data_IF_098862233354
#
_entry.id   IF_098862233354
#
_cell.length_a   1.000
_cell.length_b   1.000
_cell.length_c   1.000
_cell.angle_alpha   90.00
_cell.angle_beta   90.00
_cell.angle_gamma   90.00
#
_symmetry.space_group_name_H-M   'P 1'
#
loop_
_entity.id
_entity.type
_entity.pdbx_description
1 polymer ?
#
# COMPACT_ATOMS: atom_id res chain seq x y z
N UNK A 1 15.91 -1.75 7.13
CA UNK A 1 14.46 -2.67 7.57
C UNK A 1 13.71 -1.98 6.85
N UNK A 2 12.63 -2.70 6.09
CA UNK A 2 11.61 -2.07 5.53
C UNK A 2 10.57 -1.54 6.34
N UNK A 3 9.70 -0.83 6.16
CA UNK A 3 8.41 -0.60 6.80
C UNK A 3 7.15 -0.95 5.81
N UNK A 4 6.01 -1.07 6.96
CA UNK A 4 4.89 -1.77 6.65
C UNK A 4 4.22 -0.17 6.25
N UNK A 5 4.37 0.19 4.89
CA UNK A 5 2.72 1.08 3.93
C UNK A 5 1.61 0.88 4.06
N UNK A 6 1.26 -0.40 3.76
CA UNK A 6 -0.11 -0.98 3.87
C UNK A 6 -0.34 -2.21 5.07
N UNK A 7 -1.02 -2.16 6.19
CA UNK A 7 -1.07 -3.18 7.05
C UNK A 7 -2.42 -3.60 6.49
N UNK A 8 -3.51 -3.26 5.91
CA UNK A 8 -4.47 -4.15 5.24
C UNK A 8 -3.66 -5.18 4.33
N UNK A 9 -2.81 -5.08 3.44
CA UNK A 9 -2.18 -6.17 2.38
C UNK A 9 -0.56 -6.42 2.79
N UNK A 10 -0.01 -5.89 3.17
CA UNK A 10 1.08 -6.21 3.83
C UNK A 10 2.15 -5.62 3.04
N UNK A 11 1.86 -4.67 2.15
CA UNK A 11 2.91 -3.77 1.32
C UNK A 11 4.18 -3.04 2.42
N UNK A 12 5.15 -3.54 1.50
CA UNK A 12 6.38 -2.39 2.39
C UNK A 12 6.63 -1.43 1.39
N UNK A 13 7.41 -0.33 2.08
CA UNK A 13 8.17 0.94 1.42
C UNK A 13 8.98 0.12 0.23
N UNK A 14 10.02 -0.66 0.42
CA UNK A 14 10.59 -1.21 -0.55
C UNK A 14 10.01 -1.96 -1.40
N UNK A 15 8.80 -2.69 -1.47
CA UNK A 15 8.17 -3.16 -2.63
C UNK A 15 7.39 -2.21 -3.33
N UNK A 16 6.83 -0.94 -2.85
CA UNK A 16 6.12 0.35 -3.22
C UNK A 16 7.35 0.56 -4.66
N UNK A 17 8.71 0.80 -3.71
CA UNK A 17 9.86 1.45 -4.56
C UNK A 17 10.10 0.78 -5.93
N UNK A 18 10.07 -0.91 -5.44
CA UNK A 18 10.35 -1.85 -6.31
C UNK A 18 9.78 -1.72 -7.56
N UNK A 19 8.38 -1.58 -7.44
CA UNK A 19 7.14 -1.46 -8.30
C UNK A 19 7.11 -0.35 -9.47
N UNK A 20 7.65 0.96 -8.52
CA UNK A 20 7.58 1.91 -9.39
C UNK A 20 8.56 1.79 -10.28
N UNK A 21 10.17 1.63 -9.88
CA UNK A 21 10.92 1.06 -11.09
C UNK A 21 10.65 0.12 -11.68
N UNK A 22 10.08 -0.89 -11.78
CA UNK A 22 9.41 -2.11 -12.94
C UNK A 22 8.63 -1.92 -13.75
N UNK A 23 7.79 -0.83 -13.53
CA UNK A 23 6.61 -0.70 -14.04
C UNK A 23 6.89 1.58 -14.30
N UNK A 24 8.35 1.54 -14.87
CA UNK A 24 8.13 2.85 -15.68
C UNK A 24 7.94 4.31 -15.06
N UNK A 25 8.04 4.25 -13.56
CA UNK A 25 7.84 5.45 -12.91
C UNK A 25 6.29 4.93 -12.18
N UNK A 26 5.59 4.17 -12.48
CA UNK A 26 3.63 4.13 -12.28
C UNK A 26 3.99 2.49 -10.99
N UNK A 27 3.44 2.88 -9.67
CA UNK A 27 3.24 2.08 -9.10
C UNK A 27 1.46 1.08 -9.09
N UNK A 28 1.83 0.31 -9.49
CA UNK A 28 0.67 -0.82 -9.79
C UNK A 28 -0.06 -1.15 -8.28
N UNK A 29 1.02 -1.13 -7.22
CA UNK A 29 0.91 -1.35 -6.06
C UNK A 29 -0.03 -0.54 -5.36
N UNK A 30 0.21 0.54 -5.97
CA UNK A 30 0.15 2.34 -5.05
C UNK A 30 -1.54 2.03 -5.23
N UNK A 31 -2.16 1.89 -6.79
CA UNK A 31 -3.19 1.94 -7.50
C UNK A 31 -3.85 0.64 -7.19
N UNK A 32 -3.65 -0.09 -6.45
CA UNK A 32 -4.43 -1.26 -5.75
C UNK A 32 -4.75 -0.69 -4.47
N UNK A 33 -3.73 -0.71 -3.72
CA UNK A 33 -4.12 0.15 -2.34
C UNK A 33 -5.23 1.14 -2.52
N UNK A 34 -4.98 1.97 -3.21
CA UNK A 34 -5.72 3.48 -3.62
C UNK A 34 -7.46 2.98 -3.94
N UNK A 35 -7.05 2.00 -5.01
CA UNK A 35 -8.85 1.41 -4.86
C UNK A 35 -9.32 0.69 -4.23
N UNK A 36 -8.71 -0.11 -3.16
CA UNK A 36 -9.13 -1.11 -1.93
C UNK A 36 -9.62 -0.11 -1.32
N UNK A 37 -9.11 1.06 -0.99
CA UNK A 37 -9.34 2.46 0.37
C UNK A 37 -11.20 2.66 -0.35
N UNK A 38 -11.34 3.28 -1.74
CA UNK A 38 -12.24 3.98 -1.90
C UNK A 38 -13.25 2.86 -2.31
N UNK A 39 -13.05 1.29 -2.68
CA UNK A 39 -14.03 0.25 -2.16
C UNK A 39 -14.69 0.29 -0.99
N UNK A 40 -13.83 0.43 0.37
CA UNK A 40 -14.17 0.59 1.33
C UNK A 40 -13.74 -1.15 1.76
N UNK A 41 -12.94 -1.39 1.48
CA UNK A 41 -12.01 -3.06 1.44
C UNK A 41 -10.93 -2.99 2.17
N UNK A 42 -10.81 -1.62 2.96
CA UNK A 42 -9.58 -1.45 3.59
C UNK A 42 -10.66 -1.24 5.52
N UNK A 43 -9.66 -1.98 6.50
CA UNK A 43 -10.20 -2.12 7.78
C UNK A 43 -9.04 -0.70 8.56
N UNK A 44 -8.34 0.35 8.10
CA UNK A 44 -7.24 0.84 8.55
C UNK A 44 -7.67 1.45 9.58
N UNK A 45 -9.12 1.81 10.10
CA UNK A 45 -9.06 2.46 11.23
C UNK A 45 -8.63 0.94 12.42
N UNK A 46 -8.73 -0.30 12.53
CA UNK A 46 -8.20 -1.33 13.42
C UNK A 46 -6.59 -1.85 12.84
N UNK A 47 -6.32 -1.67 11.42
CA UNK A 47 -5.02 -2.31 11.44
C UNK A 47 -3.90 -1.65 10.91
N UNK A 48 -4.20 0.00 11.09
CA UNK A 48 -3.04 0.99 10.93
C UNK A 48 -2.61 1.77 11.99
N UNK A 49 -1.68 1.28 12.72
CA UNK A 49 -1.17 2.11 14.10
C UNK A 49 -1.79 3.98 13.76
N UNK A 50 -1.85 4.42 13.04
CA UNK A 50 -1.92 5.86 12.54
C UNK A 50 -3.60 5.83 12.25
N UNK A 51 -4.51 4.84 12.28
CA UNK A 51 -5.82 4.84 12.16
C UNK A 51 -6.48 5.10 11.17
N UNK A 52 -5.85 5.25 9.82
CA UNK A 52 -6.07 5.53 8.73
C UNK A 52 -4.87 5.58 7.52
#
# INVERSE_FOLDING_TARGET
MSQIICYCFGFTDDEIKEDVIKHNGISKIQQFIVNKKKDGQCACHLNNPKGT
#
